data_IF_752220748557
#
_entry.id   IF_752220748557
#
_cell.length_a   1.000
_cell.length_b   1.000
_cell.length_c   1.000
_cell.angle_alpha   90.00
_cell.angle_beta   90.00
_cell.angle_gamma   90.00
#
_symmetry.space_group_name_H-M   'P 1'
#
loop_
_entity.id
_entity.type
_entity.pdbx_description
1 polymer ?
#
# COMPACT_ATOMS: atom_id res chain seq x y z
N UNK A 1 24.96 42.07 -16.00
CA UNK A 1 25.71 40.77 -17.18
C UNK A 1 24.03 39.72 -17.60
N UNK A 2 24.01 39.78 -18.49
CA UNK A 2 22.92 38.85 -19.06
C UNK A 2 23.81 37.40 -18.89
N UNK A 3 23.00 36.63 -18.14
CA UNK A 3 23.23 35.05 -18.95
C UNK A 3 22.98 34.62 -19.70
N UNK A 4 23.30 34.25 -20.76
CA UNK A 4 23.08 33.40 -22.13
C UNK A 4 21.69 32.88 -21.75
N UNK A 5 20.63 32.14 -22.58
CA UNK A 5 20.20 31.80 -22.86
C UNK A 5 19.66 30.44 -22.74
N UNK A 6 19.18 29.36 -22.36
CA UNK A 6 19.39 28.29 -22.52
C UNK A 6 17.61 27.75 -23.66
N UNK A 7 16.66 28.84 -23.89
CA UNK A 7 15.73 28.68 -24.15
C UNK A 7 16.01 28.51 -26.12
N UNK A 8 15.29 27.65 -27.11
CA UNK A 8 15.94 27.37 -27.92
C UNK A 8 15.13 28.49 -28.70
N UNK A 9 15.72 28.64 -29.81
CA UNK A 9 15.20 29.92 -30.74
C UNK A 9 13.83 29.21 -31.34
N UNK A 10 13.12 30.37 -31.94
CA UNK A 10 11.90 29.92 -32.85
C UNK A 10 12.09 29.19 -33.95
N UNK A 11 13.21 29.50 -34.47
CA UNK A 11 13.64 28.45 -36.10
C UNK A 11 13.62 27.13 -34.99
N UNK A 12 14.25 26.91 -34.06
CA UNK A 12 14.60 25.50 -33.54
C UNK A 12 13.52 24.84 -33.23
N UNK A 13 12.43 25.65 -32.30
CA UNK A 13 10.99 25.11 -32.21
C UNK A 13 10.11 24.98 -33.27
N UNK A 14 10.28 25.51 -34.35
CA UNK A 14 9.28 25.30 -35.29
C UNK A 14 9.80 23.89 -36.02
N UNK A 15 11.44 23.79 -35.72
CA UNK A 15 11.76 22.27 -36.64
C UNK A 15 11.83 21.07 -35.90
N UNK A 16 11.11 21.54 -34.62
CA UNK A 16 10.57 20.20 -33.48
C UNK A 16 10.00 19.18 -33.92
N UNK A 17 10.67 18.05 -34.18
CA UNK A 17 9.82 16.77 -34.76
C UNK A 17 10.16 15.79 -33.73
N UNK A 18 8.63 15.18 -33.07
CA UNK A 18 8.60 14.03 -32.09
C UNK A 18 7.73 12.98 -32.13
N UNK A 19 7.98 12.14 -32.00
CA UNK A 19 6.71 11.11 -32.03
C UNK A 19 6.64 10.85 -30.26
N UNK A 20 5.00 10.62 -30.39
CA UNK A 20 4.42 10.46 -29.04
C UNK A 20 3.94 8.86 -29.23
N UNK A 21 4.31 8.13 -27.83
CA UNK A 21 3.89 7.17 -28.08
C UNK A 21 3.08 6.50 -26.37
N UNK A 22 2.58 5.60 -26.14
CA UNK A 22 1.80 4.95 -24.98
C UNK A 22 2.34 3.75 -24.28
N UNK A 23 2.59 3.53 -23.03
CA UNK A 23 3.68 2.33 -22.43
C UNK A 23 2.46 2.15 -21.33
N UNK A 24 2.35 1.26 -20.64
CA UNK A 24 2.18 0.90 -19.02
C UNK A 24 3.59 0.70 -18.53
N UNK A 25 3.81 1.15 -16.71
CA UNK A 25 4.51 1.38 -16.38
C UNK A 25 4.23 -0.23 -15.74
N UNK A 26 5.31 -1.11 -15.59
CA UNK A 26 5.71 -1.94 -15.29
C UNK A 26 6.68 -2.36 -14.08
N UNK A 27 6.71 -1.20 -13.23
CA UNK A 27 7.61 -0.94 -12.14
C UNK A 27 7.39 -0.91 -10.95
N UNK A 28 5.43 -1.42 -10.76
CA UNK A 28 4.93 -1.75 -9.36
C UNK A 28 3.25 -2.14 -10.07
N UNK A 29 2.82 -2.06 -9.14
CA UNK A 29 1.33 -2.73 -9.16
C UNK A 29 0.37 -1.65 -9.81
N UNK A 30 0.53 -0.18 -9.64
CA UNK A 30 0.05 1.02 -10.14
C UNK A 30 -0.22 1.20 -11.44
N UNK A 31 0.39 0.16 -12.27
CA UNK A 31 0.91 0.48 -13.75
C UNK A 31 0.12 0.98 -14.34
N UNK A 32 1.71 2.69 -13.66
CA UNK A 32 0.62 3.82 -15.01
C UNK A 32 0.81 3.44 -15.91
N UNK A 33 -0.20 4.58 -16.77
CA UNK A 33 -0.15 5.07 -18.58
C UNK A 33 0.72 6.22 -18.06
N UNK A 34 1.46 5.51 -18.98
CA UNK A 34 3.14 6.64 -19.81
C UNK A 34 2.86 7.19 -21.01
N UNK A 35 2.70 8.54 -21.42
CA UNK A 35 3.16 9.41 -22.59
C UNK A 35 4.54 9.53 -22.08
N UNK A 36 5.07 8.89 -23.86
CA UNK A 36 6.27 8.87 -23.94
C UNK A 36 6.48 9.79 -25.22
N UNK A 37 7.19 11.09 -25.10
CA UNK A 37 7.48 11.99 -26.25
C UNK A 37 9.11 11.55 -26.28
N UNK A 38 9.71 11.14 -28.07
CA UNK A 38 11.03 10.94 -28.38
C UNK A 38 11.02 11.78 -29.38
N UNK A 39 12.05 12.76 -29.07
CA UNK A 39 12.75 13.79 -30.08
C UNK A 39 13.79 13.18 -30.55
N UNK A 40 14.43 14.19 -31.74
CA UNK A 40 15.71 14.00 -32.89
C UNK A 40 16.78 14.16 -31.15
N UNK A 41 18.15 12.96 -32.16
CA UNK A 41 18.86 12.87 -30.91
C UNK A 41 19.07 11.92 -29.85
N UNK A 42 18.18 11.64 -30.07
CA UNK A 42 18.00 10.10 -28.91
C UNK A 42 16.90 10.64 -27.25
N UNK A 43 16.97 11.64 -27.40
CA UNK A 43 15.98 12.37 -26.25
C UNK A 43 14.78 11.47 -26.14
N UNK A 44 14.31 11.79 -25.00
CA UNK A 44 12.72 11.70 -24.62
C UNK A 44 12.46 12.53 -23.19
N UNK A 45 10.86 12.16 -23.14
CA UNK A 45 10.00 13.13 -21.89
C UNK A 45 9.34 12.37 -21.84
N UNK A 46 9.19 11.55 -20.23
CA UNK A 46 7.91 10.99 -19.91
C UNK A 46 6.75 11.52 -19.44
N UNK A 47 5.82 11.70 -19.03
CA UNK A 47 5.11 11.78 -18.15
C UNK A 47 4.14 10.92 -18.31
N UNK A 48 2.67 11.13 -17.00
CA UNK A 48 1.88 10.17 -16.43
C UNK A 48 2.85 9.09 -15.69
N UNK A 49 3.83 9.64 -15.31
CA UNK A 49 4.87 8.37 -14.06
C UNK A 49 4.16 9.37 -12.77
N UNK A 50 3.71 8.34 -11.74
CA UNK A 50 3.84 8.82 -10.03
C UNK A 50 4.75 8.52 -9.59
N UNK A 51 6.24 8.30 -9.89
CA UNK A 51 7.48 7.96 -9.39
C UNK A 51 8.29 7.53 -10.20
N UNK A 52 9.41 7.71 -10.00
CA UNK A 52 10.89 8.02 -10.99
C UNK A 52 11.12 6.34 -11.99
N UNK A 53 10.90 5.24 -11.01
CA UNK A 53 10.43 4.22 -12.00
C UNK A 53 10.14 4.20 -13.33
N UNK A 54 8.79 4.74 -13.31
CA UNK A 54 8.43 5.46 -14.46
C UNK A 54 9.30 5.79 -15.82
N UNK A 55 10.09 6.93 -15.11
CA UNK A 55 11.24 7.40 -16.53
C UNK A 55 12.23 6.67 -16.28
N UNK A 56 12.56 5.52 -15.84
CA UNK A 56 13.50 4.69 -16.32
C UNK A 56 15.17 5.22 -15.52
N UNK A 57 14.61 5.84 -14.45
CA UNK A 57 16.33 6.29 -13.64
C UNK A 57 15.85 5.34 -12.63
N UNK A 58 17.14 4.66 -13.09
CA UNK A 58 17.67 3.39 -11.54
C UNK A 58 17.77 4.70 -10.50
N UNK A 59 17.68 4.45 -8.93
CA UNK A 59 18.27 5.29 -8.00
C UNK A 59 19.93 4.79 -8.24
N UNK A 60 20.42 5.53 -8.34
CA UNK A 60 21.97 5.02 -7.51
C UNK A 60 21.83 4.58 -6.15
N UNK A 61 22.04 3.45 -6.19
CA UNK A 61 21.72 2.85 -4.91
C UNK A 61 22.96 2.83 -3.72
N UNK A 62 22.95 4.23 -3.19
CA UNK A 62 22.97 4.61 -2.14
C UNK A 62 22.26 3.87 -1.10
N UNK A 63 22.98 2.56 -0.56
CA UNK A 63 21.42 1.76 0.48
C UNK A 63 21.46 2.14 1.78
N UNK A 64 20.56 3.49 1.45
CA UNK A 64 19.84 3.51 2.65
C UNK A 64 18.81 3.03 3.09
N UNK A 65 19.02 2.31 4.50
CA UNK A 65 18.08 1.53 5.13
C UNK A 65 16.81 1.84 4.51
N UNK A 66 16.15 0.88 4.25
CA UNK A 66 14.28 1.07 4.02
C UNK A 66 13.55 0.83 5.51
N UNK A 67 13.86 1.95 6.12
CA UNK A 67 12.89 1.37 7.51
C UNK A 67 11.36 1.80 7.30
N UNK A 68 10.91 1.60 6.59
CA UNK A 68 9.29 1.42 6.09
C UNK A 68 9.23 -0.04 5.75
N UNK A 69 9.82 -1.00 5.46
CA UNK A 69 10.31 -2.28 5.15
C UNK A 69 10.86 -2.75 6.34
N UNK A 70 11.29 -2.62 7.09
CA UNK A 70 12.11 -2.77 8.75
C UNK A 70 10.85 -2.94 9.93
N UNK A 71 10.02 -1.48 9.48
CA UNK A 71 8.80 -1.43 10.40
C UNK A 71 8.05 -2.80 9.93
N UNK A 72 7.38 -3.05 8.70
CA UNK A 72 6.68 -3.82 8.22
C UNK A 72 6.68 -5.00 8.17
N UNK A 73 8.03 -5.27 8.55
CA UNK A 73 8.34 -6.88 9.32
C UNK A 73 8.40 -7.15 11.04
N UNK A 74 9.15 -5.84 11.17
CA UNK A 74 8.94 -5.49 12.76
C UNK A 74 7.23 -6.01 13.23
N UNK A 75 5.95 -5.80 12.58
CA UNK A 75 4.92 -5.70 12.84
C UNK A 75 4.44 -6.84 12.51
N UNK A 76 4.38 -7.61 11.53
CA UNK A 76 3.66 -8.91 10.75
C UNK A 76 4.63 -9.85 10.68
N UNK A 77 5.95 -10.29 10.97
CA UNK A 77 6.74 -11.47 10.50
C UNK A 77 6.57 -12.41 12.01
N UNK A 78 5.47 -12.61 12.45
CA UNK A 78 4.67 -13.46 13.40
C UNK A 78 4.59 -15.26 13.09
N UNK A 79 5.29 -15.74 13.02
CA UNK A 79 4.98 -17.25 13.16
C UNK A 79 3.60 -18.28 13.80
N UNK A 80 2.87 -18.55 12.88
CA UNK A 80 1.31 -18.83 13.26
C UNK A 80 1.74 -20.29 13.74
N UNK A 81 1.13 -20.41 15.08
CA UNK A 81 0.92 -22.17 15.01
C UNK A 81 0.32 -23.04 14.06
N UNK A 82 1.43 -24.17 14.00
CA UNK A 82 0.82 -25.43 13.16
C UNK A 82 -0.70 -25.58 13.31
N UNK A 83 -1.42 -26.26 12.24
CA UNK A 83 -2.57 -26.81 12.87
C UNK A 83 -2.36 -27.72 13.81
N UNK A 84 -1.50 -28.67 14.04
CA UNK A 84 -1.54 -29.52 15.34
C UNK A 84 -1.59 -29.02 16.89
N UNK A 85 -0.92 -28.16 16.59
CA UNK A 85 -0.37 -26.76 17.73
C UNK A 85 -1.88 -25.89 18.17
N UNK A 86 -2.65 -25.62 16.76
CA UNK A 86 -3.49 -25.03 17.37
C UNK A 86 -5.27 -25.75 17.70
N UNK A 87 -5.03 -25.99 19.45
CA UNK A 87 -5.89 -26.68 19.39
C UNK A 87 -7.60 -26.01 20.12
N UNK A 88 -7.73 -24.63 19.56
CA UNK A 88 -8.64 -23.68 19.50
C UNK A 88 -9.09 -23.19 18.36
N UNK A 89 -8.95 -24.01 16.89
CA UNK A 89 -8.88 -23.82 15.77
C UNK A 89 -8.41 -22.51 15.01
N UNK A 90 -8.41 -21.88 13.68
CA UNK A 90 -8.14 -20.64 12.76
C UNK A 90 -8.47 -19.41 12.98
N UNK A 91 -7.80 -18.53 13.47
CA UNK A 91 -8.05 -16.87 13.48
C UNK A 91 -7.98 -16.02 12.05
N UNK A 92 -8.47 -15.90 11.43
CA UNK A 92 -8.22 -14.83 10.60
C UNK A 92 -8.22 -13.12 11.03
N UNK A 93 -7.19 -12.65 11.15
CA UNK A 93 -6.54 -10.93 10.92
C UNK A 93 -6.76 -10.37 8.91
N UNK A 94 -7.78 -9.35 9.44
CA UNK A 94 -7.57 -8.69 8.15
C UNK A 94 -6.16 -7.55 7.78
N UNK A 95 -5.28 -7.26 7.16
CA UNK A 95 -4.07 -6.90 7.48
C UNK A 95 -4.57 -5.13 7.14
N UNK A 96 -5.15 -4.29 7.80
CA UNK A 96 -5.72 -3.30 7.78
C UNK A 96 -6.02 -1.96 8.71
N UNK A 97 -5.73 -1.22 8.85
CA UNK A 97 -6.27 0.21 9.50
C UNK A 97 -5.21 -0.16 11.04
N UNK A 98 -6.05 -0.24 12.27
CA UNK A 98 -5.16 -0.07 13.47
C UNK A 98 -4.26 -1.68 13.88
N UNK A 99 -4.67 -2.88 12.61
CA UNK A 99 -3.93 -3.85 12.66
C UNK A 99 -2.19 -3.50 12.38
N UNK A 100 -2.30 -2.05 11.71
CA UNK A 100 -0.61 -1.98 11.76
C UNK A 100 -0.19 -1.39 12.59
N UNK A 101 -0.86 -1.70 13.46
CA UNK A 101 -0.11 -0.60 15.35
C UNK A 101 0.07 -1.96 16.20
N UNK A 102 -1.48 -2.76 15.88
CA UNK A 102 -1.42 -3.57 16.97
C UNK A 102 -1.59 -5.24 17.21
N UNK A 103 -1.29 -5.36 15.78
CA UNK A 103 -0.73 -7.11 15.36
C UNK A 103 -0.11 -7.58 15.96
N UNK A 104 1.08 -7.29 16.64
CA UNK A 104 2.00 -7.49 17.66
C UNK A 104 1.52 -7.85 19.03
N UNK A 105 0.73 -7.56 19.58
CA UNK A 105 -0.02 -7.52 20.78
C UNK A 105 -1.14 -8.49 20.45
N UNK A 106 -1.91 -8.62 19.55
CA UNK A 106 -3.35 -9.63 18.86
C UNK A 106 -2.69 -11.01 18.71
N UNK A 107 -1.64 -11.06 17.98
CA UNK A 107 -0.64 -12.56 17.16
C UNK A 107 -0.49 -13.29 18.42
N UNK A 108 0.19 -12.47 19.29
CA UNK A 108 0.91 -13.17 20.60
C UNK A 108 -0.07 -12.92 21.56
N UNK A 109 -1.25 -12.35 21.79
CA UNK A 109 -2.50 -12.91 22.52
C UNK A 109 -2.93 -14.28 22.11
N UNK A 110 -3.75 -14.08 21.09
CA UNK A 110 -4.20 -15.75 20.49
C UNK A 110 -3.29 -16.66 19.92
N UNK A 111 -2.30 -16.57 19.51
CA UNK A 111 -1.35 -17.53 19.48
C UNK A 111 -1.04 -18.48 21.27
N UNK A 112 -0.84 -17.33 22.24
CA UNK A 112 -0.55 -17.98 23.68
C UNK A 112 -2.09 -18.74 23.89
N UNK A 113 -3.29 -18.25 23.83
CA UNK A 113 -4.28 -18.83 23.70
C UNK A 113 -4.99 -20.10 22.75
N UNK A 114 -3.44 -20.30 22.24
CA UNK A 114 -3.42 -21.85 20.99
C UNK A 114 -4.55 -21.71 19.83
N UNK A 115 -5.03 -20.46 19.36
CA UNK A 115 -5.05 -20.26 17.94
C UNK A 115 -4.13 -20.08 16.87
N UNK A 116 -4.30 -20.79 15.97
CA UNK A 116 -3.44 -20.44 14.60
C UNK A 116 -4.15 -19.00 14.05
N UNK A 117 -3.16 -18.00 13.92
CA UNK A 117 -3.47 -16.78 13.27
C UNK A 117 -3.36 -16.83 12.04
N UNK A 118 -4.11 -16.44 11.00
CA UNK A 118 -3.91 -15.99 9.56
C UNK A 118 -4.08 -14.98 9.42
N UNK A 119 -2.69 -14.19 9.11
CA UNK A 119 -3.04 -12.95 8.81
C UNK A 119 -3.46 -13.06 6.86
N UNK A 120 -3.68 -11.26 6.79
CA UNK A 120 -4.46 -11.34 5.21
C UNK A 120 -2.87 -11.19 4.84
N UNK A 121 -3.08 -11.22 3.21
CA UNK A 121 -1.91 -10.28 2.45
C UNK A 121 -1.68 -8.87 2.30
N UNK A 122 -0.49 -8.84 1.86
CA UNK A 122 -0.09 -6.99 1.51
C UNK A 122 -0.78 -6.80 0.71
N UNK A 123 -1.84 -5.19 1.01
CA UNK A 123 -2.71 -5.17 0.90
C UNK A 123 -2.43 -4.43 -1.50
N UNK A 124 -3.00 -4.96 -1.81
CA UNK A 124 -2.26 -4.77 -3.65
C UNK A 124 -4.26 -4.80 -4.28
N UNK A 125 -4.05 -4.52 -5.41
CA UNK A 125 -5.74 -4.10 -6.28
C UNK A 125 -6.21 -4.98 -6.55
N UNK A 126 -5.86 -6.40 -6.39
CA UNK A 126 -6.66 -7.75 -6.55
C UNK A 126 -7.31 -7.73 -5.06
N UNK A 127 -6.50 -7.24 -4.17
CA UNK A 127 -7.51 -7.60 -2.95
C UNK A 127 -8.99 -6.53 -3.00
N UNK A 128 -8.36 -5.21 -3.07
CA UNK A 128 -9.49 -4.74 -3.03
C UNK A 128 -10.48 -5.09 -4.26
N UNK A 129 -10.20 -5.49 -5.26
CA UNK A 129 -11.11 -6.15 -6.32
C UNK A 129 -11.84 -6.98 -5.88
N UNK A 130 -11.47 -7.96 -4.62
CA UNK A 130 -12.01 -9.36 -4.22
C UNK A 130 -13.38 -8.28 -3.14
N UNK A 131 -13.36 -7.32 -2.87
CA UNK A 131 -14.24 -6.46 -1.60
C UNK A 131 -15.14 -5.77 -2.51
N UNK A 132 -14.94 -5.17 -3.86
CA UNK A 132 -15.76 -4.00 -4.32
C UNK A 132 -16.97 -4.80 -4.24
N UNK A 133 -17.66 -5.46 -4.38
CA UNK A 133 -19.29 -6.28 -4.22
C UNK A 133 -19.90 -5.85 -2.68
N UNK A 134 -19.17 -5.35 -1.85
CA UNK A 134 -19.24 -4.93 -0.61
C UNK A 134 -19.16 -3.86 0.06
N UNK A 135 -18.97 -3.27 -1.04
CA UNK A 135 -18.59 -1.39 -0.21
C UNK A 135 -19.65 -0.76 -0.53
N UNK A 136 -20.01 -0.34 0.78
CA UNK A 136 -21.65 0.38 0.67
C UNK A 136 -21.59 1.74 0.12
N UNK A 137 -20.80 2.38 -0.33
CA UNK A 137 -20.23 3.70 -0.52
C UNK A 137 -19.57 4.22 -1.01
N UNK A 138 -19.34 4.62 -1.87
CA UNK A 138 -18.30 5.24 -3.06
C UNK A 138 -17.68 6.22 -2.10
N UNK A 139 -18.56 7.20 -1.31
CA UNK A 139 -17.74 8.32 -0.51
C UNK A 139 -16.93 7.12 0.49
N UNK A 140 -16.53 6.35 0.80
CA UNK A 140 -15.95 5.65 1.85
C UNK A 140 -14.01 5.98 1.69
N UNK A 141 -13.39 6.42 2.10
CA UNK A 141 -12.21 6.09 2.38
C UNK A 141 -11.51 5.48 1.98
N UNK A 142 -10.04 4.74 1.15
CA UNK A 142 -9.65 3.90 0.59
C UNK A 142 -8.85 2.87 1.35
N UNK A 143 -8.75 2.76 2.41
CA UNK A 143 -8.43 2.42 3.26
C UNK A 143 -9.20 1.80 4.01
N UNK A 144 -10.99 2.24 3.97
CA UNK A 144 -12.02 1.19 4.40
C UNK A 144 -12.15 0.41 3.46
N UNK A 145 -12.44 1.14 2.20
CA UNK A 145 -12.66 -0.17 0.81
C UNK A 145 -11.76 -1.05 1.03
N UNK A 146 -10.29 -1.09 1.00
CA UNK A 146 -9.28 -2.25 1.40
C UNK A 146 -9.67 -3.07 2.29
N UNK A 147 -10.50 -3.13 3.82
CA UNK A 147 -10.99 -3.64 4.60
C UNK A 147 -11.63 -4.85 4.15
N UNK A 148 -12.81 -4.36 3.09
CA UNK A 148 -13.76 -5.23 2.74
C UNK A 148 -12.92 -6.16 1.69
N UNK A 149 -12.39 -6.03 0.97
CA UNK A 149 -10.88 -7.05 0.34
C UNK A 149 -10.17 -8.13 1.41
N UNK A 150 -9.93 -7.54 2.39
CA UNK A 150 -9.11 -8.26 3.00
C UNK A 150 -9.88 -9.28 3.76
N UNK A 151 -11.24 -8.88 3.87
CA UNK A 151 -12.17 -9.79 4.82
C UNK A 151 -12.24 -10.77 4.15
N UNK A 152 -12.81 -10.65 2.38
CA UNK A 152 -13.31 -11.38 1.39
C UNK A 152 -12.26 -12.57 1.27
N UNK A 153 -11.27 -11.72 1.19
CA UNK A 153 -9.50 -12.81 1.39
C UNK A 153 -10.07 -14.18 2.23
N UNK A 154 -10.27 -13.41 3.48
CA UNK A 154 -9.83 -14.46 4.44
C UNK A 154 -11.02 -15.21 4.62
N UNK A 155 -12.44 -15.06 4.23
CA UNK A 155 -14.02 -15.71 4.17
C UNK A 155 -13.20 -17.33 3.20
N UNK A 156 -12.17 -16.37 2.28
CA UNK A 156 -11.97 -17.66 1.18
C UNK A 156 -10.66 -18.60 2.00
N UNK A 157 -9.83 -18.38 2.50
CA UNK A 157 -9.17 -18.72 3.72
C UNK A 157 -9.66 -19.98 4.34
N UNK A 158 -11.05 -20.05 4.63
CA UNK A 158 -11.72 -21.09 5.66
C UNK A 158 -11.27 -21.08 7.13
N UNK A 159 -10.78 -19.89 7.36
CA UNK A 159 -10.77 -19.75 8.80
C UNK A 159 -12.19 -19.54 9.50
N UNK A 160 -12.40 -20.22 10.90
CA UNK A 160 -13.29 -20.58 11.93
C UNK A 160 -14.03 -19.66 12.05
N UNK A 161 -13.12 -18.06 12.57
CA UNK A 161 -13.66 -16.55 12.68
C UNK A 161 -12.53 -15.67 12.00
N UNK A 162 -13.35 -14.25 12.36
CA UNK A 162 -12.29 -13.23 11.65
C UNK A 162 -12.76 -12.52 12.62
N UNK A 163 -11.03 -11.74 13.19
CA UNK A 163 -11.41 -11.13 14.49
C UNK A 163 -10.78 -9.69 14.27
N UNK A 164 -11.55 -8.68 14.04
CA UNK A 164 -11.33 -7.34 13.53
C UNK A 164 -11.78 -6.37 14.75
N UNK A 165 -10.72 -5.82 15.74
CA UNK A 165 -11.24 -5.00 16.81
C UNK A 165 -11.79 -3.62 16.47
N UNK A 166 -12.99 -3.04 16.67
CA UNK A 166 -13.69 -1.40 16.69
C UNK A 166 -12.45 -0.97 18.24
N UNK A 167 -11.83 -0.25 18.14
CA UNK A 167 -11.23 0.28 18.65
C UNK A 167 -11.10 2.21 18.29
N UNK A 168 -12.38 2.90 19.59
CA UNK A 168 -12.61 3.85 19.87
C UNK A 168 -11.35 4.78 19.85
N UNK A 169 -10.35 4.71 20.56
CA UNK A 169 -9.23 6.09 20.85
C UNK A 169 -7.82 4.54 21.02
N UNK A 170 -6.62 5.01 20.54
CA UNK A 170 -5.63 4.67 21.20
C UNK A 170 -5.39 5.11 22.79
N UNK A 171 -4.17 4.42 23.06
CA UNK A 171 -3.75 5.06 24.16
C UNK A 171 -3.09 6.53 24.01
N UNK A 172 -3.10 7.64 24.99
CA UNK A 172 -2.75 8.65 25.30
C UNK A 172 -1.23 8.53 25.32
N UNK A 173 -0.18 8.71 24.44
CA UNK A 173 1.36 8.98 24.91
C UNK A 173 1.89 10.21 25.36
N UNK A 174 0.88 11.25 24.40
CA UNK A 174 1.22 12.55 24.27
C UNK A 174 -0.05 13.56 25.54
N UNK A 175 0.05 13.44 26.77
CA UNK A 175 -0.76 13.63 27.88
C UNK A 175 -1.60 15.52 27.34
N UNK A 176 -0.15 16.19 26.39
CA UNK A 176 -0.54 17.84 26.10
C UNK A 176 -1.41 17.53 24.39
N UNK A 177 -1.57 16.15 23.82
CA UNK A 177 -2.03 16.52 22.39
C UNK A 177 -3.91 15.73 22.57
N UNK A 178 -4.31 16.13 21.97
CA UNK A 178 -6.17 15.89 21.82
C UNK A 178 -6.24 14.84 20.59
N UNK A 179 -5.15 14.19 20.03
CA UNK A 179 -5.59 13.49 18.65
C UNK A 179 -5.03 11.63 18.75
N UNK A 180 -5.96 11.21 19.96
CA UNK A 180 -5.85 9.77 20.38
C UNK A 180 -7.10 8.80 20.06
N UNK A 181 -8.08 10.11 19.38
CA UNK A 181 -8.94 9.29 18.77
C UNK A 181 -8.88 8.63 17.36
N UNK A 182 -9.76 7.52 17.23
CA UNK A 182 -9.79 6.83 15.68
C UNK A 182 -10.43 7.14 14.55
N UNK A 183 -10.41 6.92 14.04
CA UNK A 183 -11.78 7.64 12.68
C UNK A 183 -13.04 6.58 12.75
N UNK A 184 -14.28 7.10 12.02
CA UNK A 184 -15.60 5.86 12.43
C UNK A 184 -15.39 4.79 11.81
N UNK A 185 -14.72 4.56 11.23
CA UNK A 185 -14.54 3.14 10.41
C UNK A 185 -13.81 2.23 11.06
N UNK A 186 -12.64 2.77 12.32
CA UNK A 186 -11.84 2.21 12.84
C UNK A 186 -12.95 1.88 14.35
N UNK A 187 -14.04 2.76 14.30
CA UNK A 187 -14.57 3.28 15.94
C UNK A 187 -15.89 2.07 15.73
N UNK A 188 -16.00 1.29 14.73
CA UNK A 188 -17.65 0.66 14.29
C UNK A 188 -17.39 -0.49 13.93
#
# INVERSE_FOLDING_TARGET
EGSETTMLSIDKINELKYTTSMANCRGCTNNCLLTINKFSGNRQYITGNRCEKGIGKEKNKEQIPNLFEYKLHRIFDYEPLSEEEATRGTLGMPRVLNIYENYPFWATFFKKLGFRVVLSPQSTRKIYELGIDSIPSESECYPAKLAHGHISWLIHQNVDFIFYPAIPYERNEFPDANNHYNCPIVTS
#
